data_IF_685455345119
#
_entry.id   IF_685455345119
#
_cell.length_a   1.000
_cell.length_b   1.000
_cell.length_c   1.000
_cell.angle_alpha   90.00
_cell.angle_beta   90.00
_cell.angle_gamma   90.00
#
_symmetry.space_group_name_H-M   'P 1'
#
loop_
_entity.id
_entity.type
_entity.pdbx_description
1 polymer ?
#
# COMPACT_ATOMS: atom_id res chain seq x y z
N UNK A 1 -29.26 -8.39 5.75
CA UNK A 1 -27.41 -8.33 5.88
C UNK A 1 -26.73 -7.28 6.62
N UNK A 2 -26.70 -7.03 8.00
CA UNK A 2 -25.99 -5.64 8.17
C UNK A 2 -24.59 -5.78 7.86
N UNK A 3 -23.73 -4.65 7.94
CA UNK A 3 -22.93 -3.76 7.57
C UNK A 3 -21.60 -4.78 7.43
N UNK A 4 -21.49 -5.16 8.81
CA UNK A 4 -20.95 -6.34 9.57
C UNK A 4 -20.39 -7.48 8.66
N UNK A 5 -21.53 -8.24 8.98
CA UNK A 5 -21.79 -9.40 8.11
C UNK A 5 -21.36 -9.16 6.62
N UNK A 6 -22.01 -8.27 6.16
CA UNK A 6 -21.36 -7.82 4.54
C UNK A 6 -19.63 -7.49 4.59
N UNK A 7 -19.31 -6.73 5.45
CA UNK A 7 -17.98 -6.33 5.22
C UNK A 7 -16.75 -7.67 5.68
N UNK A 8 -17.73 -8.86 6.38
CA UNK A 8 -16.81 -10.03 7.01
C UNK A 8 -16.57 -10.87 5.69
N UNK A 9 -17.50 -10.95 4.85
CA UNK A 9 -17.72 -11.61 3.75
C UNK A 9 -17.00 -11.26 2.40
N UNK A 10 -16.96 -9.79 2.54
CA UNK A 10 -16.19 -9.08 1.43
C UNK A 10 -14.52 -9.77 2.17
N UNK A 11 -14.09 -9.55 3.29
CA UNK A 11 -12.67 -9.68 3.14
C UNK A 11 -12.32 -11.19 3.13
N UNK A 12 -13.44 -12.10 3.40
CA UNK A 12 -12.85 -13.61 2.89
C UNK A 12 -12.94 -14.07 1.81
N UNK A 13 -13.72 -12.66 0.76
CA UNK A 13 -13.58 -13.30 -0.64
C UNK A 13 -11.94 -12.07 -0.77
N UNK A 14 -11.95 -10.94 -0.81
CA UNK A 14 -10.51 -10.88 -0.95
C UNK A 14 -9.27 -11.85 -0.32
N UNK A 15 -9.35 -11.86 0.67
CA UNK A 15 -8.58 -13.17 0.80
C UNK A 15 -8.24 -14.25 -0.02
N UNK A 16 -9.47 -14.85 0.16
CA UNK A 16 -9.45 -16.15 -1.12
C UNK A 16 -8.69 -15.52 -2.94
N UNK A 17 -9.22 -14.39 -3.18
CA UNK A 17 -8.64 -14.27 -3.90
C UNK A 17 -7.06 -13.50 -3.92
N UNK A 18 -6.65 -12.79 -2.98
CA UNK A 18 -5.24 -12.57 -2.77
C UNK A 18 -4.55 -13.49 -2.98
N UNK A 19 -5.09 -14.95 -2.18
CA UNK A 19 -4.01 -16.14 -1.88
C UNK A 19 -3.86 -16.49 -3.32
N UNK A 20 -5.19 -16.78 -3.84
CA UNK A 20 -5.23 -17.43 -5.57
C UNK A 20 -4.25 -16.44 -6.41
N UNK A 21 -4.11 -15.36 -6.36
CA UNK A 21 -3.30 -14.23 -6.85
C UNK A 21 -2.03 -14.49 -6.70
N UNK A 22 -1.81 -14.50 -5.60
CA UNK A 22 -0.14 -14.24 -5.09
C UNK A 22 0.60 -14.88 -5.96
N UNK A 23 1.61 -14.05 -6.80
CA UNK A 23 2.56 -15.04 -7.50
C UNK A 23 2.63 -15.53 -8.52
N UNK A 24 0.94 -15.51 -9.31
CA UNK A 24 0.52 -15.73 -10.82
C UNK A 24 0.96 -14.99 -11.75
N UNK A 25 1.78 -15.06 -12.69
CA UNK A 25 2.20 -14.30 -13.57
C UNK A 25 2.35 -15.02 -14.97
N UNK A 26 2.05 -14.56 -16.09
CA UNK A 26 2.34 -15.57 -17.43
C UNK A 26 3.65 -15.58 -17.82
N UNK A 27 3.90 -16.91 -17.49
CA UNK A 27 5.63 -17.37 -17.62
C UNK A 27 5.76 -17.02 -19.41
N UNK A 28 6.72 -16.57 -19.54
CA UNK A 28 7.07 -16.06 -21.12
C UNK A 28 6.63 -14.69 -21.53
N UNK A 29 5.29 -14.21 -20.82
CA UNK A 29 4.34 -13.31 -21.34
C UNK A 29 4.49 -11.94 -20.29
N UNK A 30 5.26 -11.71 -19.23
CA UNK A 30 5.31 -10.79 -18.27
C UNK A 30 6.03 -9.71 -18.23
N UNK A 31 6.47 -8.71 -18.77
CA UNK A 31 7.24 -7.65 -17.58
C UNK A 31 6.48 -6.72 -16.90
N UNK A 32 7.19 -6.30 -16.01
CA UNK A 32 6.74 -5.59 -15.35
C UNK A 32 7.61 -4.14 -15.34
N UNK A 33 7.05 -2.91 -15.08
CA UNK A 33 7.50 -1.87 -14.53
C UNK A 33 6.57 -0.79 -13.05
N UNK A 34 7.36 -0.63 -12.80
CA UNK A 34 7.07 0.12 -11.71
C UNK A 34 7.83 1.38 -10.69
N UNK A 35 7.61 1.92 -10.16
CA UNK A 35 7.99 2.96 -9.65
C UNK A 35 8.60 2.45 -8.11
N UNK A 36 10.40 3.35 -8.12
CA UNK A 36 10.75 3.40 -6.44
C UNK A 36 11.51 4.64 -6.46
N UNK A 37 10.40 5.67 -6.09
CA UNK A 37 11.21 6.99 -5.79
C UNK A 37 10.85 7.43 -4.83
N UNK A 38 11.99 8.32 -4.09
CA UNK A 38 12.07 8.68 -2.92
C UNK A 38 11.16 9.89 -2.67
N UNK A 39 10.99 10.92 -3.31
CA UNK A 39 10.35 11.67 -3.66
C UNK A 39 8.66 11.62 -3.96
N UNK A 40 8.54 10.44 -4.82
CA UNK A 40 6.75 10.07 -4.79
C UNK A 40 6.59 9.06 -3.70
N UNK A 41 6.44 9.54 -2.30
CA UNK A 41 6.03 8.77 -0.72
C UNK A 41 5.29 8.14 -0.97
N UNK A 42 5.19 6.52 -1.01
CA UNK A 42 3.53 6.26 -0.56
C UNK A 42 3.63 5.63 1.13
N UNK A 43 1.92 5.07 1.35
CA UNK A 43 1.77 4.57 2.54
C UNK A 43 2.13 3.13 3.20
N UNK A 44 3.42 2.73 2.20
CA UNK A 44 3.74 0.86 2.58
C UNK A 44 3.65 1.03 4.10
N UNK A 45 4.28 1.57 5.49
CA UNK A 45 3.78 1.21 6.36
C UNK A 45 2.99 2.54 7.33
N UNK A 46 2.07 2.33 7.99
CA UNK A 46 1.04 3.12 8.27
C UNK A 46 1.29 3.24 10.17
N UNK A 47 2.17 4.21 10.48
CA UNK A 47 1.53 4.37 11.66
C UNK A 47 1.16 5.22 12.51
N UNK A 48 0.53 5.14 13.95
CA UNK A 48 -0.21 6.40 14.64
C UNK A 48 1.21 6.98 15.59
N UNK A 49 1.32 8.11 15.37
CA UNK A 49 1.86 8.94 16.33
C UNK A 49 0.88 9.32 17.39
N UNK A 50 1.16 8.79 18.94
CA UNK A 50 0.69 9.48 19.73
C UNK A 50 1.52 10.79 20.88
N UNK A 51 0.82 11.75 21.19
CA UNK A 51 1.61 13.08 21.48
C UNK A 51 2.06 12.93 22.84
N UNK A 52 1.51 11.60 23.41
CA UNK A 52 2.12 11.66 25.00
C UNK A 52 3.29 9.91 25.01
N UNK A 53 3.40 9.81 26.33
CA UNK A 53 4.30 8.97 26.53
C UNK A 53 3.70 7.04 26.51
N UNK A 54 3.55 6.29 26.14
CA UNK A 54 3.06 4.67 25.90
C UNK A 54 3.99 4.18 27.26
N UNK A 55 4.82 4.73 27.73
CA UNK A 55 5.48 3.22 28.66
C UNK A 55 4.91 3.19 29.59
N UNK A 56 4.18 3.48 30.35
CA UNK A 56 2.98 3.29 31.62
C UNK A 56 1.79 3.01 30.73
N UNK A 57 1.37 2.75 29.38
CA UNK A 57 0.08 2.25 28.33
C UNK A 57 0.33 0.92 28.33
N UNK A 58 -0.40 -0.30 29.33
CA UNK A 58 -1.01 -1.52 28.86
C UNK A 58 -1.82 -1.71 27.66
N UNK A 59 -1.57 -3.32 26.92
CA UNK A 59 -2.30 -3.33 26.04
C UNK A 59 -3.91 -3.76 26.10
N UNK A 60 -4.48 -3.98 27.80
CA UNK A 60 -5.57 -4.03 27.99
C UNK A 60 -6.02 -2.38 28.11
N UNK A 61 -5.14 -1.98 29.13
CA UNK A 61 -5.81 -0.68 28.63
C UNK A 61 -6.23 0.14 27.65
N UNK A 62 -5.37 -0.50 26.52
CA UNK A 62 -5.49 0.15 24.83
C UNK A 62 -7.08 -0.45 24.27
N UNK A 63 -7.11 -1.55 24.75
CA UNK A 63 -8.37 -2.55 24.61
C UNK A 63 -9.72 -2.06 24.86
N UNK A 64 -9.58 -1.88 26.47
CA UNK A 64 -10.88 -0.80 27.02
C UNK A 64 -10.78 0.77 26.70
N UNK A 65 -9.93 1.39 26.15
CA UNK A 65 -10.24 2.46 25.48
C UNK A 65 -11.50 3.19 24.65
N UNK A 66 -11.78 3.83 24.90
CA UNK A 66 -13.03 4.99 24.71
C UNK A 66 -12.44 5.75 23.36
N UNK A 67 -13.01 5.71 22.30
CA UNK A 67 -12.58 6.50 21.10
C UNK A 67 -13.49 8.06 21.56
N UNK A 68 -13.21 9.27 21.99
CA UNK A 68 -13.44 10.14 22.22
C UNK A 68 -14.51 11.28 21.06
N UNK A 69 -13.23 11.57 20.02
CA UNK A 69 -13.71 11.99 18.85
C UNK A 69 -13.38 11.69 17.53
N UNK A 70 -14.90 11.15 16.67
CA UNK A 70 -14.54 10.63 15.20
C UNK A 70 -14.74 11.71 13.94
N UNK A 71 -14.87 12.88 14.20
CA UNK A 71 -14.97 13.96 13.67
C UNK A 71 -13.81 14.41 12.25
N UNK A 72 -12.56 13.97 13.19
CA UNK A 72 -11.65 14.12 12.40
C UNK A 72 -11.11 12.84 12.13
N UNK A 73 -11.56 11.38 12.16
CA UNK A 73 -10.74 10.14 11.85
C UNK A 73 -10.38 9.48 10.58
N UNK A 74 -11.95 10.49 9.57
CA UNK A 74 -11.11 10.58 8.05
C UNK A 74 -9.58 11.74 7.90
N UNK A 75 -9.53 12.58 8.84
CA UNK A 75 -8.19 13.20 8.34
C UNK A 75 -6.82 12.49 9.32
N UNK A 76 -7.02 11.41 9.78
CA UNK A 76 -6.02 10.29 10.09
C UNK A 76 -5.30 11.38 12.05
N UNK A 77 -6.92 11.82 12.41
CA UNK A 77 -6.64 12.24 14.12
C UNK A 77 -7.30 11.55 14.96
N UNK A 78 -6.93 11.17 15.84
CA UNK A 78 -8.07 10.15 16.98
C UNK A 78 -7.45 10.77 18.26
N UNK A 79 -8.63 10.70 19.17
CA UNK A 79 -8.54 10.27 20.53
C UNK A 79 -8.95 9.63 21.51
N UNK A 80 -8.61 8.99 22.14
CA UNK A 80 -8.78 7.88 23.16
C UNK A 80 -8.66 8.40 24.39
N UNK A 81 -9.73 7.84 25.13
CA UNK A 81 -9.66 7.95 26.71
C UNK A 81 -9.31 6.26 27.36
N UNK A 82 -8.43 6.68 28.04
CA UNK A 82 -8.20 5.26 29.26
C UNK A 82 -9.05 5.15 30.27
N UNK A 83 -8.97 3.60 30.54
CA UNK A 83 -10.06 3.45 31.78
C UNK A 83 -9.78 4.49 32.86
N UNK A 84 -8.42 4.88 33.08
CA UNK A 84 -8.34 5.61 34.23
C UNK A 84 -8.34 6.79 34.46
N UNK A 85 -9.21 7.69 33.05
CA UNK A 85 -9.47 8.81 32.30
C UNK A 85 -8.45 9.94 31.48
N UNK A 86 -7.17 8.79 31.37
CA UNK A 86 -6.18 9.41 30.84
C UNK A 86 -6.17 9.81 28.83
N UNK A 87 -6.13 10.91 28.58
CA UNK A 87 -6.28 11.27 27.17
C UNK A 87 -5.07 11.14 26.09
N UNK A 88 -5.30 9.76 25.39
CA UNK A 88 -4.10 9.98 24.13
C UNK A 88 -4.43 10.43 23.01
N UNK A 89 -4.06 11.71 22.44
CA UNK A 89 -4.03 11.82 20.65
C UNK A 89 -3.04 11.26 19.92
N UNK A 90 -3.53 10.72 18.74
CA UNK A 90 -2.91 9.90 17.81
C UNK A 90 -3.10 10.60 16.51
N UNK A 91 -2.14 11.12 15.42
CA UNK A 91 -1.85 11.55 14.50
C UNK A 91 -1.49 10.48 13.45
N UNK A 92 -2.36 9.68 12.45
CA UNK A 92 -1.73 9.09 11.45
C UNK A 92 -0.42 9.94 10.98
N UNK A 93 0.88 8.89 10.70
CA UNK A 93 2.16 9.41 9.92
C UNK A 93 1.58 9.89 8.57
N UNK A 94 2.67 10.76 8.14
CA UNK A 94 2.73 11.39 6.65
C UNK A 94 3.13 9.92 5.98
N UNK A 95 3.07 9.28 4.44
CA UNK A 95 3.97 8.75 3.41
C UNK A 95 5.22 8.87 3.72
N UNK A 96 6.08 7.68 3.74
CA UNK A 96 7.93 7.93 4.30
C UNK A 96 8.37 7.06 3.22
N UNK A 97 7.62 5.47 2.82
CA UNK A 97 8.19 5.03 1.92
C UNK A 97 8.24 5.30 0.22
N UNK A 98 8.98 4.34 -0.03
CA UNK A 98 9.60 5.00 -1.16
C UNK A 98 8.18 3.98 -2.46
N UNK A 99 8.09 4.68 -3.30
CA UNK A 99 7.05 4.11 -4.18
C UNK A 99 6.87 5.13 -6.02
N UNK A 100 5.41 5.30 -6.19
CA UNK A 100 4.61 6.09 -6.41
C UNK A 100 3.80 6.93 -6.49
N UNK A 101 3.50 7.22 -5.03
CA UNK A 101 2.53 8.24 -4.36
C UNK A 101 1.96 7.09 -4.16
N UNK A 102 1.14 6.59 -4.76
CA UNK A 102 0.09 4.89 -3.67
C UNK A 102 0.75 3.79 -3.90
N UNK A 103 1.61 3.02 -4.93
CA UNK A 103 1.84 1.92 -4.26
C UNK A 103 3.31 1.81 -3.91
N UNK A 104 3.63 1.25 -2.90
CA UNK A 104 5.09 1.63 -2.22
C UNK A 104 5.87 0.46 -2.74
N UNK A 105 7.06 0.32 -2.75
CA UNK A 105 8.16 -0.34 -3.66
C UNK A 105 7.93 -1.71 -3.29
N UNK A 106 7.49 -1.66 -2.03
CA UNK A 106 7.42 -3.10 -1.53
C UNK A 106 6.53 -4.12 -2.43
N UNK A 107 5.32 -3.55 -2.70
CA UNK A 107 4.57 -3.75 -3.76
C UNK A 107 5.02 -4.25 -4.90
N UNK A 108 5.27 -3.33 -5.37
CA UNK A 108 5.82 -2.74 -6.85
C UNK A 108 7.28 -4.10 -7.44
N UNK A 109 7.87 -4.44 -6.10
CA UNK A 109 8.71 -5.01 -6.35
C UNK A 109 8.40 -6.77 -6.45
N UNK A 110 7.07 -6.71 -5.82
CA UNK A 110 6.55 -8.23 -5.61
C UNK A 110 6.49 -9.37 -6.90
N UNK A 111 6.07 -9.07 -7.93
CA UNK A 111 6.97 -10.05 -9.20
C UNK A 111 8.38 -10.74 -9.17
N UNK A 112 8.80 -10.37 -8.39
CA UNK A 112 10.35 -10.33 -8.26
C UNK A 112 11.03 -11.89 -7.99
N UNK A 113 11.20 -12.62 -8.91
CA UNK A 113 11.76 -13.59 -8.69
C UNK A 113 10.28 -14.77 -8.84
N UNK A 114 9.07 -14.52 -9.57
CA UNK A 114 8.07 -14.85 -9.72
C UNK A 114 7.61 -14.89 -11.44
N UNK A 115 8.29 -13.54 -12.24
CA UNK A 115 8.54 -13.54 -13.48
C UNK A 115 9.37 -14.10 -14.25
N UNK A 116 9.92 -14.64 -15.44
CA UNK A 116 10.88 -14.83 -16.25
C UNK A 116 11.34 -13.71 -17.11
N UNK A 117 10.28 -12.89 -17.25
CA UNK A 117 10.43 -11.46 -17.88
C UNK A 117 11.46 -10.44 -17.44
N UNK A 118 11.20 -9.23 -17.72
CA UNK A 118 11.75 -7.90 -17.32
C UNK A 118 11.52 -7.08 -16.44
N UNK A 119 12.33 -6.56 -15.64
CA UNK A 119 11.64 -5.78 -14.36
C UNK A 119 12.32 -4.49 -14.60
N UNK A 120 11.34 -3.36 -14.36
CA UNK A 120 11.72 -2.20 -15.06
C UNK A 120 11.18 -1.42 -13.66
N UNK A 121 12.59 -0.97 -13.15
CA UNK A 121 12.59 -0.11 -12.15
C UNK A 121 12.82 1.38 -12.31
N UNK A 122 11.79 2.40 -11.98
CA UNK A 122 11.48 3.37 -12.55
C UNK A 122 11.32 4.47 -11.57
N UNK A 123 11.56 5.96 -11.49
CA UNK A 123 11.23 7.07 -10.73
C UNK A 123 10.63 7.88 -11.51
N UNK A 124 10.36 9.64 -10.94
CA UNK A 124 9.88 10.73 -11.26
C UNK A 124 8.30 10.90 -12.05
N UNK A 125 7.50 9.81 -11.62
CA UNK A 125 6.08 9.88 -11.99
C UNK A 125 5.43 9.54 -10.37
N UNK A 126 4.29 10.23 -10.20
CA UNK A 126 3.02 9.73 -9.44
C UNK A 126 2.23 8.18 -9.97
N UNK A 127 1.62 8.03 -9.40
CA UNK A 127 0.75 6.56 -9.86
C UNK A 127 0.47 6.57 -11.01
N UNK A 128 -0.87 7.50 -11.15
CA UNK A 128 -1.82 7.92 -12.13
C UNK A 128 -1.14 8.58 -13.07
N UNK A 129 -0.46 8.83 -12.68
CA UNK A 129 0.08 9.64 -14.15
C UNK A 129 1.44 9.21 -14.50
N UNK A 130 1.68 7.42 -14.44
CA UNK A 130 2.58 7.10 -14.69
C UNK A 130 2.79 6.56 -16.36
N UNK A 131 1.71 6.61 -16.70
CA UNK A 131 1.70 6.22 -18.56
C UNK A 131 1.83 8.02 -19.55
N UNK A 132 1.57 8.72 -18.58
CA UNK A 132 1.41 10.36 -19.01
C UNK A 132 2.95 10.48 -20.27
N UNK A 133 2.51 11.29 -20.80
CA UNK A 133 3.91 11.69 -22.20
C UNK A 133 4.79 12.31 -21.19
N UNK A 134 6.03 11.16 -22.43
CA UNK A 134 7.34 11.55 -21.61
C UNK A 134 7.67 10.96 -20.49
N UNK A 135 6.80 9.71 -19.86
CA UNK A 135 6.71 9.11 -18.70
C UNK A 135 7.78 7.72 -19.02
N UNK A 136 8.57 7.31 -17.87
CA UNK A 136 8.91 5.89 -18.20
C UNK A 136 8.50 4.84 -18.72
N UNK A 137 6.90 4.52 -18.17
CA UNK A 137 6.36 3.99 -18.22
C UNK A 137 5.78 2.83 -19.55
N UNK A 138 6.39 4.35 -20.45
CA UNK A 138 5.58 4.28 -21.68
C UNK A 138 6.41 3.90 -22.90
N UNK A 139 8.12 3.91 -22.64
CA UNK A 139 9.21 3.44 -22.58
C UNK A 139 9.19 2.04 -22.79
N UNK A 140 8.97 1.39 -21.19
CA UNK A 140 9.26 0.41 -20.51
C UNK A 140 8.27 -0.63 -21.41
N UNK A 141 6.76 -0.11 -21.62
CA UNK A 141 5.68 -0.91 -22.67
C UNK A 141 6.07 -0.91 -23.64
N UNK A 142 6.70 0.26 -24.64
CA UNK A 142 7.06 -0.17 -26.34
C UNK A 142 8.05 -1.09 -26.26
N UNK A 143 9.34 -1.06 -25.33
CA UNK A 143 10.39 -2.19 -25.40
C UNK A 143 10.03 -3.55 -24.73
N UNK A 144 8.54 -3.36 -23.83
CA UNK A 144 8.04 -5.19 -23.78
C UNK A 144 7.39 -5.67 -24.67
N UNK A 145 6.51 -4.81 -25.84
CA UNK A 145 5.72 -4.64 -26.98
C UNK A 145 6.80 -5.94 -28.13
N UNK A 146 7.82 -4.86 -28.65
CA UNK A 146 8.78 -5.11 -29.62
C UNK A 146 9.88 -6.15 -29.13
N UNK A 147 9.81 -6.59 -28.08
CA UNK A 147 10.72 -7.77 -26.93
C UNK A 147 9.54 -8.78 -27.10
N UNK A 148 8.44 -8.53 -27.11
CA UNK A 148 7.68 -10.19 -27.03
C UNK A 148 7.05 -10.19 -29.00
N UNK A 149 7.14 -9.11 -29.59
CA UNK A 149 6.69 -9.12 -31.03
C UNK A 149 8.07 -10.19 -31.72
N UNK A 150 9.12 -9.77 -31.28
CA UNK A 150 10.23 -10.50 -31.59
C UNK A 150 10.61 -11.77 -31.19
N UNK A 151 9.95 -12.34 -30.52
CA UNK A 151 10.23 -13.62 -29.98
C UNK A 151 9.91 -15.05 -31.39
N UNK A 152 10.48 -15.81 -31.46
CA UNK A 152 10.51 -16.52 -32.59
C UNK A 152 10.10 -17.55 -31.72
N UNK A 153 8.61 -18.29 -31.99
CA UNK A 153 7.94 -19.84 -31.60
C UNK A 153 9.06 -20.84 -31.26
#
# INVERSE_FOLDING_TARGET
>A
MNDSVRFSVIMEKVDVFQKKHMGFYQSGKTNIAYGDDGQHKAWGSISWMCSGSLDDVSEDELRQARLLQSNNMYKGKITLELPDKRRLSFKLSKAQDRGDGTVPTDSGCAPQGKTDGRIFIESGYEHQDSYADGRPSRVSALFSILEFASRKE
#
